data_IF_709226618061
#
_entry.id   IF_709226618061
#
_cell.length_a   1.000
_cell.length_b   1.000
_cell.length_c   1.000
_cell.angle_alpha   90.00
_cell.angle_beta   90.00
_cell.angle_gamma   90.00
#
_symmetry.space_group_name_H-M   'P 1'
#
loop_
_entity.id
_entity.type
_entity.pdbx_description
1 polymer ?
#
# COMPACT_ATOMS: atom_id res chain seq x y z
N UNK A 1 16.66 51.17 71.42
CA UNK A 1 17.02 51.33 69.93
C UNK A 1 17.58 50.18 69.59
N UNK A 2 17.40 49.96 68.44
CA UNK A 2 18.09 48.74 67.28
C UNK A 2 17.97 46.76 68.19
N UNK A 3 17.61 46.35 67.37
CA UNK A 3 17.92 44.79 66.83
C UNK A 3 16.63 43.64 67.19
N UNK A 4 15.87 43.45 65.54
CA UNK A 4 15.14 42.49 65.05
C UNK A 4 15.04 42.40 63.79
N UNK A 5 15.89 42.86 62.63
CA UNK A 5 15.42 42.45 61.30
C UNK A 5 16.07 41.31 61.44
N UNK A 6 15.24 40.11 60.61
CA UNK A 6 15.40 38.93 59.84
C UNK A 6 14.30 38.18 59.67
N UNK A 7 13.50 37.58 58.45
CA UNK A 7 12.99 36.57 58.13
C UNK A 7 11.70 36.80 58.46
N UNK A 8 10.90 37.65 57.99
CA UNK A 8 9.48 36.99 57.22
C UNK A 8 9.12 37.30 56.01
N UNK A 9 10.52 36.47 55.15
CA UNK A 9 9.86 37.09 53.23
C UNK A 9 8.54 35.67 53.38
N UNK A 10 7.44 35.86 53.57
CA UNK A 10 6.16 35.67 53.06
C UNK A 10 6.00 35.52 51.48
N UNK A 11 7.30 33.88 50.92
CA UNK A 11 6.93 33.59 49.80
C UNK A 11 5.74 33.97 48.95
N UNK A 12 5.17 34.27 48.02
CA UNK A 12 4.34 35.03 47.61
C UNK A 12 4.14 33.15 47.02
N UNK A 13 2.67 32.86 47.18
CA UNK A 13 2.25 31.29 46.90
C UNK A 13 1.56 31.73 45.48
N UNK A 14 1.78 32.59 44.45
CA UNK A 14 1.24 32.96 43.48
C UNK A 14 1.64 32.81 41.97
N UNK A 15 2.97 32.01 41.89
CA UNK A 15 3.52 31.90 41.02
C UNK A 15 3.20 30.72 39.82
N UNK A 16 2.81 29.19 41.18
CA UNK A 16 2.78 28.60 40.33
C UNK A 16 1.28 28.09 39.94
N UNK A 17 0.29 29.03 40.00
CA UNK A 17 -0.92 28.35 39.38
C UNK A 17 -0.96 28.99 38.08
N UNK A 18 -0.47 29.57 37.30
CA UNK A 18 -1.03 29.77 35.71
C UNK A 18 -0.55 28.86 34.71
N UNK A 19 0.93 28.19 35.20
CA UNK A 19 1.28 26.98 34.13
C UNK A 19 0.24 25.78 33.98
N UNK A 20 -0.27 25.50 35.18
CA UNK A 20 -1.54 24.31 35.04
C UNK A 20 -2.67 24.66 34.28
N UNK A 21 -3.34 25.85 34.55
CA UNK A 21 -4.33 26.57 33.92
C UNK A 21 -4.28 26.23 32.44
N UNK A 22 -2.75 26.99 31.58
CA UNK A 22 -2.60 26.72 30.29
C UNK A 22 -2.52 25.56 29.54
N UNK A 23 -1.94 24.39 30.80
CA UNK A 23 -1.60 23.08 29.87
C UNK A 23 -3.15 22.29 30.52
N UNK A 24 -3.78 22.33 30.91
CA UNK A 24 -5.43 22.07 31.47
C UNK A 24 -6.15 22.70 29.60
N UNK A 25 -5.73 24.18 29.10
CA UNK A 25 -6.92 24.43 28.43
C UNK A 25 -6.26 23.76 27.15
N UNK A 26 -4.87 24.08 27.12
CA UNK A 26 -4.41 22.88 26.11
C UNK A 26 -4.48 21.43 25.60
N UNK A 27 -4.56 20.87 26.92
CA UNK A 27 -5.13 19.63 26.72
C UNK A 27 -6.59 19.07 26.51
N UNK A 28 -7.05 20.27 26.97
CA UNK A 28 -8.94 20.50 26.82
C UNK A 28 -8.86 20.60 25.08
N UNK A 29 -8.52 21.59 24.41
CA UNK A 29 -8.36 21.74 23.19
C UNK A 29 -7.79 20.51 22.12
N UNK A 30 -6.48 19.74 22.34
CA UNK A 30 -5.98 19.11 21.91
C UNK A 30 -7.42 17.82 22.06
N UNK A 31 -7.83 17.44 23.43
CA UNK A 31 -8.84 16.62 23.49
C UNK A 31 -10.46 16.80 22.18
N UNK A 32 -10.48 18.08 22.22
CA UNK A 32 -11.45 18.48 21.05
C UNK A 32 -11.54 17.94 20.36
N UNK A 33 -9.73 17.96 19.50
CA UNK A 33 -9.12 17.72 18.15
C UNK A 33 -9.10 16.56 17.96
N UNK A 34 -8.77 16.14 18.80
CA UNK A 34 -8.73 14.46 18.72
C UNK A 34 -9.90 14.02 18.81
N UNK A 35 -11.19 14.54 19.46
CA UNK A 35 -12.79 13.77 19.01
C UNK A 35 -12.97 14.20 17.47
N UNK A 36 -12.96 15.65 17.36
CA UNK A 36 -13.61 16.02 16.02
C UNK A 36 -13.17 15.47 14.80
N UNK A 37 -11.00 14.87 15.20
CA UNK A 37 -10.94 13.75 13.73
C UNK A 37 -11.30 12.39 14.02
N UNK A 38 -11.51 11.87 15.47
CA UNK A 38 -12.28 10.49 15.49
C UNK A 38 -13.73 10.55 14.69
N UNK A 39 -14.21 11.26 14.93
CA UNK A 39 -15.20 11.52 14.45
C UNK A 39 -15.70 11.87 13.20
N UNK A 40 -14.66 12.64 12.21
CA UNK A 40 -14.43 12.89 10.62
C UNK A 40 -13.94 11.60 10.27
N UNK A 41 -13.16 10.68 10.71
CA UNK A 41 -12.19 9.71 10.67
C UNK A 41 -13.29 8.02 9.93
N UNK A 42 -14.47 8.83 11.32
CA UNK A 42 -15.70 7.52 11.56
C UNK A 42 -16.59 7.68 10.11
N UNK A 43 -16.55 8.91 9.89
CA UNK A 43 -17.48 9.26 8.98
C UNK A 43 -16.60 9.05 7.51
N UNK A 44 -15.50 9.23 7.05
CA UNK A 44 -14.68 8.90 6.23
C UNK A 44 -14.76 7.09 6.04
N UNK A 45 -14.32 6.74 7.04
CA UNK A 45 -14.33 4.93 6.49
C UNK A 45 -15.72 4.88 5.73
N UNK A 46 -17.30 5.30 7.00
CA UNK A 46 -18.43 4.78 5.95
C UNK A 46 -18.51 4.67 4.95
N UNK A 47 -18.13 5.93 4.28
CA UNK A 47 -18.13 6.86 2.90
C UNK A 47 -17.23 5.71 1.80
N UNK A 48 -15.70 5.64 2.29
CA UNK A 48 -14.65 4.33 1.41
C UNK A 48 -15.36 3.14 1.73
N UNK A 49 -15.51 2.63 2.66
CA UNK A 49 -16.55 1.19 2.66
C UNK A 49 -17.80 1.07 2.33
N UNK A 50 -18.86 2.11 1.56
CA UNK A 50 -19.60 2.03 0.56
C UNK A 50 -18.79 1.63 -0.92
N UNK A 51 -18.23 3.47 -1.25
CA UNK A 51 -17.52 2.99 -2.43
C UNK A 51 -16.74 1.88 -2.37
N UNK A 52 -16.10 1.32 -1.98
CA UNK A 52 -15.55 -0.30 -2.33
C UNK A 52 -16.55 -1.12 -2.22
N UNK A 53 -17.75 -1.05 -1.30
CA UNK A 53 -18.80 -2.07 -1.77
C UNK A 53 -19.57 -1.69 -3.13
N UNK A 54 -20.21 -0.76 -3.30
CA UNK A 54 -20.99 -0.32 -4.34
C UNK A 54 -20.72 0.31 -6.10
N UNK A 55 -19.51 0.07 -5.63
CA UNK A 55 -18.51 0.98 -6.91
C UNK A 55 -17.05 -0.06 -7.45
N UNK A 56 -16.51 -0.33 -6.57
CA UNK A 56 -15.29 -1.20 -6.83
C UNK A 56 -15.89 -2.52 -6.84
N UNK A 57 -16.91 -3.19 -6.15
CA UNK A 57 -17.05 -4.83 -6.22
C UNK A 57 -17.66 -4.92 -7.75
N UNK A 58 -18.94 -3.70 -8.33
CA UNK A 58 -18.89 -3.84 -9.53
C UNK A 58 -18.42 -4.10 -10.60
N UNK A 59 -17.38 -2.84 -10.39
CA UNK A 59 -16.47 -2.41 -11.70
C UNK A 59 -15.58 -3.44 -11.64
N UNK A 60 -14.68 -4.30 -10.96
CA UNK A 60 -14.19 -5.62 -10.33
C UNK A 60 -14.86 -6.54 -11.47
N UNK A 61 -15.97 -6.96 -10.91
CA UNK A 61 -16.92 -7.93 -11.42
C UNK A 61 -17.00 -7.86 -13.09
N UNK A 62 -17.04 -6.23 -13.25
CA UNK A 62 -16.78 -6.31 -15.18
C UNK A 62 -15.69 -6.54 -15.62
N UNK A 63 -14.44 -5.56 -15.21
CA UNK A 63 -13.39 -5.96 -15.76
C UNK A 63 -12.87 -7.84 -15.18
N UNK A 64 -13.43 -8.63 -14.73
CA UNK A 64 -13.24 -10.08 -14.60
C UNK A 64 -13.93 -10.70 -15.95
N UNK A 65 -15.59 -10.33 -15.64
CA UNK A 65 -16.14 -10.74 -16.85
C UNK A 65 -15.49 -10.46 -18.27
N UNK A 66 -14.62 -9.10 -18.59
CA UNK A 66 -14.23 -9.09 -20.09
C UNK A 66 -13.23 -9.35 -19.96
N UNK A 67 -12.18 -9.69 -19.17
CA UNK A 67 -11.08 -10.49 -18.92
C UNK A 67 -10.72 -11.72 -19.42
N UNK A 68 -12.04 -12.53 -18.94
CA UNK A 68 -12.36 -13.95 -19.26
C UNK A 68 -12.93 -14.45 -19.76
N UNK A 69 -13.29 -13.15 -20.69
CA UNK A 69 -14.04 -14.09 -22.29
C UNK A 69 -12.72 -13.52 -23.18
N UNK A 70 -11.94 -12.45 -23.09
CA UNK A 70 -10.73 -12.28 -23.98
C UNK A 70 -9.76 -13.33 -23.70
N UNK A 71 -10.12 -13.82 -22.47
CA UNK A 71 -8.80 -15.23 -22.07
C UNK A 71 -8.96 -16.43 -22.54
N UNK A 72 -10.81 -17.08 -23.03
CA UNK A 72 -11.12 -18.02 -23.67
C UNK A 72 -10.93 -17.77 -25.24
N UNK A 73 -11.15 -16.29 -25.50
CA UNK A 73 -10.68 -16.13 -27.03
C UNK A 73 -9.44 -15.83 -27.33
N UNK A 74 -8.13 -15.87 -26.75
CA UNK A 74 -7.23 -16.25 -26.34
C UNK A 74 -6.35 -17.87 -26.49
N UNK A 75 -7.17 -18.36 -25.67
CA UNK A 75 -6.94 -19.42 -25.83
C UNK A 75 -7.05 -20.82 -26.81
N UNK A 76 -8.42 -20.12 -27.79
CA UNK A 76 -9.08 -20.26 -28.98
C UNK A 76 -7.36 -20.18 -30.14
N UNK A 77 -6.87 -19.06 -29.74
CA UNK A 77 -5.75 -18.91 -31.07
C UNK A 77 -4.59 -19.70 -30.84
N UNK A 78 -4.45 -20.43 -32.58
CA UNK A 78 -3.56 -21.22 -32.62
C UNK A 78 -1.93 -20.63 -32.37
N UNK A 79 -0.71 -21.53 -31.66
CA UNK A 79 0.36 -21.45 -31.56
C UNK A 79 0.83 -20.46 -32.61
N UNK A 80 1.71 -19.63 -32.80
CA UNK A 80 2.47 -19.02 -33.73
C UNK A 80 3.37 -19.64 -34.12
N UNK A 81 3.25 -20.01 -35.80
CA UNK A 81 4.45 -20.57 -36.20
C UNK A 81 6.21 -20.15 -35.58
N UNK A 82 7.34 -21.22 -35.40
CA UNK A 82 8.44 -20.52 -35.12
C UNK A 82 9.07 -19.82 -36.14
N UNK A 83 9.40 -18.78 -36.08
CA UNK A 83 10.59 -18.15 -37.33
C UNK A 83 11.67 -17.79 -36.22
N UNK A 84 12.84 -18.52 -36.69
CA UNK A 84 13.88 -17.84 -35.73
C UNK A 84 14.82 -16.91 -35.84
N UNK A 85 13.93 -15.57 -35.86
CA UNK A 85 14.47 -14.68 -35.34
C UNK A 85 15.69 -14.41 -34.66
N UNK A 86 17.12 -13.86 -35.17
CA UNK A 86 18.01 -13.22 -34.66
C UNK A 86 17.94 -12.45 -33.29
N UNK A 87 17.12 -11.63 -33.23
CA UNK A 87 17.37 -10.68 -31.75
C UNK A 87 16.16 -11.40 -31.07
N UNK A 88 15.57 -12.99 -31.07
CA UNK A 88 14.64 -13.14 -30.25
C UNK A 88 15.26 -14.68 -29.51
N UNK A 89 15.05 -15.19 -28.00
CA UNK A 89 15.67 -16.46 -27.60
C UNK A 89 17.24 -16.58 -27.47
N UNK A 90 18.05 -15.26 -27.97
CA UNK A 90 19.15 -15.60 -27.41
C UNK A 90 19.53 -16.07 -26.32
N UNK A 91 20.92 -16.83 -26.15
CA UNK A 91 20.90 -17.32 -25.47
C UNK A 91 22.69 -17.00 -24.67
N UNK A 92 23.20 -16.01 -24.45
CA UNK A 92 24.73 -15.96 -24.25
C UNK A 92 25.34 -16.47 -23.20
N UNK A 93 24.86 -16.94 -22.13
CA UNK A 93 25.35 -17.73 -20.70
C UNK A 93 24.07 -18.58 -20.66
N UNK A 94 24.13 -19.84 -19.49
CA UNK A 94 22.93 -20.66 -19.40
C UNK A 94 22.52 -19.64 -18.56
N UNK A 95 21.14 -20.24 -17.85
CA UNK A 95 20.60 -19.71 -16.35
C UNK A 95 21.16 -20.78 -15.86
N UNK A 96 21.26 -20.50 -14.31
CA UNK A 96 21.74 -20.98 -12.69
C UNK A 96 20.87 -21.77 -12.88
N UNK A 97 19.69 -22.45 -13.11
CA UNK A 97 18.56 -23.38 -12.95
C UNK A 97 18.21 -24.44 -14.08
N UNK A 98 17.72 -25.54 -13.70
CA UNK A 98 17.00 -26.61 -14.71
C UNK A 98 18.71 -26.92 -15.37
N UNK A 99 18.14 -26.74 -17.24
CA UNK A 99 19.40 -27.34 -18.38
C UNK A 99 19.97 -25.94 -18.62
N UNK A 100 19.56 -24.73 -18.01
CA UNK A 100 20.34 -23.87 -18.32
C UNK A 100 19.26 -23.09 -19.62
N UNK A 101 18.63 -23.46 -20.30
CA UNK A 101 18.16 -23.15 -21.81
C UNK A 101 16.83 -22.58 -21.17
N UNK A 102 16.30 -23.29 -20.53
CA UNK A 102 14.65 -22.59 -19.85
C UNK A 102 14.54 -21.52 -19.16
N UNK A 103 13.55 -20.63 -19.53
CA UNK A 103 13.44 -19.67 -18.91
C UNK A 103 12.51 -19.90 -17.26
N UNK A 104 12.65 -18.80 -16.44
CA UNK A 104 11.90 -19.19 -15.31
C UNK A 104 10.54 -19.43 -15.27
N UNK A 105 9.64 -18.51 -15.92
CA UNK A 105 8.24 -18.80 -16.42
C UNK A 105 8.27 -19.81 -17.66
N UNK A 106 9.04 -20.69 -18.07
CA UNK A 106 8.95 -21.00 -19.40
C UNK A 106 7.25 -22.15 -19.32
N UNK A 107 6.87 -22.19 -20.53
CA UNK A 107 5.73 -22.72 -21.03
C UNK A 107 5.88 -23.91 -22.19
N UNK A 108 6.22 -24.96 -21.91
CA UNK A 108 6.38 -25.32 -23.57
C UNK A 108 5.50 -25.43 -24.62
N UNK A 109 4.36 -25.19 -24.34
CA UNK A 109 3.42 -25.05 -25.36
C UNK A 109 3.35 -23.94 -26.25
N UNK A 110 4.01 -22.57 -25.83
CA UNK A 110 3.82 -21.52 -26.20
C UNK A 110 5.48 -20.58 -26.26
N UNK A 111 6.05 -21.03 -25.53
CA UNK A 111 8.00 -20.73 -25.38
C UNK A 111 8.51 -21.36 -25.94
N UNK A 112 8.89 -21.14 -27.63
CA UNK A 112 10.09 -21.60 -28.39
C UNK A 112 11.40 -21.25 -27.65
N UNK A 113 11.86 -22.38 -27.58
CA UNK A 113 13.74 -23.07 -27.78
C UNK A 113 14.42 -21.93 -28.57
N UNK A 114 15.78 -21.44 -28.74
CA UNK A 114 16.53 -21.24 -29.62
C UNK A 114 16.21 -22.60 -31.18
N UNK A 115 15.93 -23.72 -30.85
CA UNK A 115 16.08 -24.65 -31.79
C UNK A 115 14.78 -25.18 -32.35
N UNK A 116 13.41 -24.39 -31.11
CA UNK A 116 11.93 -24.15 -32.33
C UNK A 116 11.03 -24.74 -30.97
N UNK A 117 9.57 -24.96 -31.06
CA UNK A 117 9.09 -25.49 -29.85
C UNK A 117 9.22 -26.68 -29.45
N UNK A 118 8.83 -27.16 -28.55
CA UNK A 118 9.20 -28.29 -27.60
C UNK A 118 8.44 -28.99 -28.33
N UNK A 119 8.44 -30.59 -28.64
CA UNK A 119 7.27 -31.41 -29.04
C UNK A 119 6.71 -31.73 -27.86
N UNK A 120 5.72 -32.03 -27.73
CA UNK A 120 4.65 -32.43 -26.73
C UNK A 120 4.54 -33.87 -26.74
#
# INVERSE_FOLDING_TARGET
MALRALLCIKRPKSIFTNTRYLSETAVSEYAKIFQAEQAHAGKSYLLWKRVSMFVVVPALTWCLYNTYVLEEEHNTHPRQEFEPYDHLRIRKKPFPWGDGNHTLFHNPQLNALPEGYEEM
#
